data_IF_787956657568
#
_entry.id   IF_787956657568
#
_cell.length_a   1.000
_cell.length_b   1.000
_cell.length_c   1.000
_cell.angle_alpha   90.00
_cell.angle_beta   90.00
_cell.angle_gamma   90.00
#
_symmetry.space_group_name_H-M   'P 1'
#
loop_
_entity.id
_entity.type
_entity.pdbx_description
1 polymer ?
#
# COMPACT_ATOMS: atom_id res chain seq x y z
N UNK A 1 -94.84 24.30 -39.09
CA UNK A 1 -94.22 25.42 -38.17
C UNK A 1 -93.61 24.67 -36.85
N UNK A 2 -92.62 25.42 -36.40
CA UNK A 2 -92.00 25.31 -34.84
C UNK A 2 -91.41 24.50 -34.39
N UNK A 3 -89.83 24.46 -34.80
CA UNK A 3 -88.71 24.93 -33.83
C UNK A 3 -88.56 24.45 -32.81
N UNK A 4 -88.26 22.52 -32.87
CA UNK A 4 -87.62 22.13 -31.83
C UNK A 4 -86.06 21.87 -31.98
N UNK A 5 -85.78 21.86 -33.01
CA UNK A 5 -84.35 21.03 -33.80
C UNK A 5 -83.04 21.83 -33.72
N UNK A 6 -83.16 22.91 -33.29
CA UNK A 6 -82.09 23.59 -33.18
C UNK A 6 -81.42 24.30 -31.90
N UNK A 7 -82.15 24.17 -30.79
CA UNK A 7 -81.98 23.94 -29.14
C UNK A 7 -81.47 22.37 -28.28
N UNK A 8 -81.47 21.45 -29.20
CA UNK A 8 -81.11 20.32 -28.72
C UNK A 8 -79.69 20.45 -28.14
N UNK A 9 -79.21 20.39 -29.48
CA UNK A 9 -77.37 20.18 -29.63
C UNK A 9 -76.84 21.00 -29.20
N UNK A 10 -76.65 22.84 -28.98
CA UNK A 10 -76.34 24.17 -28.52
C UNK A 10 -76.28 23.71 -26.93
N UNK A 11 -77.11 23.29 -26.23
CA UNK A 11 -77.22 22.96 -24.92
C UNK A 11 -76.50 22.44 -24.20
N UNK A 12 -76.14 20.94 -24.40
CA UNK A 12 -75.45 19.90 -24.13
C UNK A 12 -74.01 20.33 -24.10
N UNK A 13 -73.26 21.14 -25.16
CA UNK A 13 -71.44 21.43 -24.93
C UNK A 13 -71.83 22.47 -24.19
N UNK A 14 -72.13 23.14 -23.47
CA UNK A 14 -71.34 24.63 -22.39
C UNK A 14 -71.51 23.63 -21.11
N UNK A 15 -72.23 23.06 -20.62
CA UNK A 15 -72.23 22.29 -19.28
C UNK A 15 -71.16 21.05 -19.37
N UNK A 16 -70.22 20.84 -19.59
CA UNK A 16 -69.09 20.07 -19.47
C UNK A 16 -67.88 20.67 -18.07
N UNK A 17 -68.78 21.24 -16.92
CA UNK A 17 -67.54 20.98 -15.51
C UNK A 17 -67.38 19.95 -15.34
N UNK A 18 -66.70 19.13 -15.87
CA UNK A 18 -65.65 18.29 -15.46
C UNK A 18 -64.88 17.35 -15.94
N UNK A 19 -63.98 17.76 -16.70
CA UNK A 19 -62.44 16.89 -16.90
C UNK A 19 -61.54 17.13 -15.81
N UNK A 20 -62.23 17.02 -14.83
CA UNK A 20 -61.21 17.63 -13.51
C UNK A 20 -61.40 16.45 -12.19
N UNK A 21 -62.48 15.86 -12.69
CA UNK A 21 -63.09 14.72 -11.81
C UNK A 21 -62.45 13.42 -12.28
N UNK A 22 -61.73 13.32 -13.35
CA UNK A 22 -60.58 11.55 -13.06
C UNK A 22 -60.02 11.73 -12.73
N UNK A 23 -60.28 11.98 -10.91
CA UNK A 23 -59.60 11.11 -9.97
C UNK A 23 -58.98 10.07 -10.44
N UNK A 24 -58.15 9.86 -11.28
CA UNK A 24 -57.28 8.77 -11.40
C UNK A 24 -57.53 7.83 -10.30
N UNK A 25 -58.44 7.19 -10.05
CA UNK A 25 -58.29 5.96 -9.09
C UNK A 25 -57.22 5.31 -9.29
N UNK A 26 -55.77 5.42 -9.01
CA UNK A 26 -54.95 5.03 -8.62
C UNK A 26 -55.12 4.22 -6.72
N UNK A 27 -55.84 3.93 -6.75
CA UNK A 27 -55.64 2.98 -5.30
C UNK A 27 -56.11 1.50 -5.42
N UNK A 28 -55.43 0.56 -5.86
CA UNK A 28 -55.22 -0.38 -6.13
C UNK A 28 -54.47 -0.99 -4.71
N UNK A 29 -54.78 -2.07 -4.46
CA UNK A 29 -54.28 -2.58 -2.93
C UNK A 29 -52.65 -2.58 -3.59
N UNK A 30 -51.84 -2.54 -4.81
CA UNK A 30 -50.83 -2.87 -4.85
C UNK A 30 -50.15 -1.55 -4.80
N UNK A 31 -50.55 -0.57 -4.87
CA UNK A 31 -50.00 0.98 -4.79
C UNK A 31 -49.69 1.33 -3.47
N UNK A 32 -50.38 1.02 -2.27
CA UNK A 32 -49.97 0.76 -0.82
C UNK A 32 -48.88 -0.25 -0.64
N UNK A 33 -48.31 -1.45 -1.24
CA UNK A 33 -47.52 -2.46 -0.99
C UNK A 33 -46.26 -1.17 -1.75
N UNK A 34 -46.51 -0.82 -2.92
CA UNK A 34 -45.66 -0.33 -3.15
C UNK A 34 -44.98 0.81 -2.12
N UNK A 35 -45.62 1.74 -2.11
CA UNK A 35 -45.55 2.79 -0.77
C UNK A 35 -45.03 2.06 0.02
N UNK A 36 -45.30 1.14 1.15
CA UNK A 36 -44.62 0.58 1.80
C UNK A 36 -43.31 0.16 1.76
N UNK A 37 -43.22 -0.55 0.25
CA UNK A 37 -41.96 -1.40 -0.09
C UNK A 37 -41.06 0.14 0.16
N UNK A 38 -41.16 1.29 -1.04
CA UNK A 38 -40.50 2.45 -1.14
C UNK A 38 -40.14 2.76 0.14
N UNK A 39 -41.36 3.25 1.60
CA UNK A 39 -40.48 2.88 2.74
C UNK A 39 -40.10 2.81 3.96
N UNK A 40 -40.16 1.46 3.05
CA UNK A 40 -39.13 -0.14 3.64
C UNK A 40 -37.43 0.46 3.33
N UNK A 41 -37.61 0.42 2.24
CA UNK A 41 -36.07 0.98 1.58
C UNK A 41 -35.62 2.18 2.05
N UNK A 42 -36.30 3.04 2.06
CA UNK A 42 -35.69 4.37 2.78
C UNK A 42 -35.29 4.06 4.03
N UNK A 43 -36.24 2.96 5.23
CA UNK A 43 -36.31 3.38 6.01
C UNK A 43 -34.85 2.08 6.18
N UNK A 44 -34.95 1.57 5.63
CA UNK A 44 -33.21 0.68 5.59
C UNK A 44 -31.98 1.31 5.61
N UNK A 45 -32.39 2.21 4.10
CA UNK A 45 -31.19 2.84 3.65
C UNK A 45 -30.83 3.97 5.19
N UNK A 46 -31.42 4.93 5.63
CA UNK A 46 -31.17 5.65 7.07
C UNK A 46 -31.04 4.78 8.03
N UNK A 47 -30.89 3.56 8.17
CA UNK A 47 -30.67 2.78 9.37
C UNK A 47 -29.36 1.82 9.39
N UNK A 48 -29.32 1.77 7.69
CA UNK A 48 -27.47 1.59 7.28
C UNK A 48 -26.90 2.68 7.22
N UNK A 49 -27.18 4.21 7.03
CA UNK A 49 -26.52 5.05 7.20
C UNK A 49 -25.79 5.50 8.52
N UNK A 50 -27.13 4.90 9.54
CA UNK A 50 -26.60 4.83 10.99
C UNK A 50 -25.65 4.13 11.21
N UNK A 51 -25.61 2.65 10.79
CA UNK A 51 -25.24 1.41 11.38
C UNK A 51 -24.57 0.75 10.81
N UNK A 52 -24.13 1.78 9.39
CA UNK A 52 -22.78 0.91 8.22
C UNK A 52 -21.64 1.29 8.64
N UNK A 53 -20.50 1.03 7.96
CA UNK A 53 -19.45 1.46 8.29
C UNK A 53 -18.22 1.47 6.82
N UNK A 54 -18.04 2.62 6.46
CA UNK A 54 -16.86 2.42 5.40
C UNK A 54 -15.77 2.62 5.66
N UNK A 55 -14.84 2.58 5.59
CA UNK A 55 -13.17 2.42 5.78
C UNK A 55 -13.23 3.58 5.03
N UNK A 56 -12.21 4.53 5.36
CA UNK A 56 -11.36 6.20 5.18
C UNK A 56 -10.03 4.81 4.06
N UNK A 57 -9.73 5.04 3.06
CA UNK A 57 -8.65 4.15 2.92
C UNK A 57 -7.73 5.52 1.97
N UNK A 58 -6.41 5.18 2.13
CA UNK A 58 -5.28 5.80 1.66
C UNK A 58 -4.40 5.17 0.85
N UNK A 59 -4.11 5.20 -0.60
CA UNK A 59 -3.30 4.59 -1.48
C UNK A 59 -2.12 4.94 -1.64
N UNK A 60 -1.48 3.83 -1.25
CA UNK A 60 0.46 3.97 -1.73
C UNK A 60 0.82 2.93 -2.66
N UNK A 61 1.90 3.26 -3.25
CA UNK A 61 2.58 2.66 -3.72
C UNK A 61 4.18 2.14 -3.12
N UNK A 62 4.38 0.83 -3.35
CA UNK A 62 5.80 0.46 -3.13
C UNK A 62 6.28 -0.75 -3.13
N UNK A 63 7.33 -1.54 -2.51
CA UNK A 63 7.81 -2.66 -2.78
C UNK A 63 8.34 -3.27 -1.54
N UNK A 64 8.12 -4.95 -2.34
CA UNK A 64 7.93 -5.92 -0.63
C UNK A 64 9.73 -5.91 -0.93
N UNK A 65 10.11 -6.07 0.48
CA UNK A 65 11.65 -6.21 1.05
C UNK A 65 11.68 -7.33 1.96
N UNK A 66 13.54 -7.69 2.43
CA UNK A 66 13.50 -8.23 3.57
C UNK A 66 13.56 -7.20 4.51
N UNK A 67 12.60 -7.91 5.96
CA UNK A 67 12.77 -7.09 7.54
C UNK A 67 14.00 -6.45 7.60
N UNK A 68 14.23 -5.17 7.83
CA UNK A 68 15.71 -4.89 8.30
C UNK A 68 16.20 -3.98 7.04
N UNK A 69 16.04 -3.83 6.30
CA UNK A 69 16.36 -3.15 4.83
C UNK A 69 17.67 -3.63 4.93
N UNK A 70 18.35 -2.62 4.38
CA UNK A 70 19.50 -2.70 3.38
C UNK A 70 21.12 -1.78 4.04
N UNK A 71 21.55 -2.98 4.94
CA UNK A 71 22.76 -1.90 5.57
C UNK A 71 24.53 -2.43 4.41
N UNK A 72 24.81 -1.32 4.62
CA UNK A 72 25.88 -0.82 3.34
C UNK A 72 27.41 -1.27 4.59
N UNK A 73 27.67 -1.93 4.10
CA UNK A 73 29.40 -2.00 5.01
C UNK A 73 30.39 -1.14 4.48
N UNK A 74 30.62 -0.20 4.83
CA UNK A 74 31.74 1.12 4.24
C UNK A 74 33.13 1.15 4.64
N UNK A 75 33.89 1.66 4.01
CA UNK A 75 35.39 1.43 3.83
C UNK A 75 35.52 2.81 5.24
N UNK A 76 36.28 2.46 6.43
CA UNK A 76 36.67 3.35 7.50
C UNK A 76 37.75 4.81 6.95
N UNK A 77 38.34 4.21 6.43
CA UNK A 77 39.93 4.48 5.76
C UNK A 77 40.32 3.82 4.25
N UNK A 78 40.65 5.10 3.77
CA UNK A 78 40.90 5.28 1.92
C UNK A 78 42.13 3.78 2.26
N UNK A 79 41.79 2.81 1.13
CA UNK A 79 42.93 1.70 1.05
C UNK A 79 43.08 1.03 -0.43
N UNK A 80 43.79 0.23 -0.65
CA UNK A 80 43.50 -1.07 -1.62
C UNK A 80 42.76 -2.19 -0.94
N UNK A 81 41.72 -2.99 -1.23
CA UNK A 81 41.00 -4.11 -0.75
C UNK A 81 42.18 -5.08 -1.63
N UNK A 82 42.41 -5.86 -0.34
CA UNK A 82 43.53 -6.91 -0.56
C UNK A 82 42.71 -8.62 -0.31
N UNK A 83 41.85 -8.59 -0.15
CA UNK A 83 40.96 -9.41 0.03
C UNK A 83 39.46 -9.73 0.50
N UNK A 84 38.74 -10.73 -0.01
CA UNK A 84 37.05 -10.65 -0.19
C UNK A 84 37.18 -11.46 0.81
N UNK A 85 36.33 -12.15 1.45
CA UNK A 85 36.55 -13.49 1.94
C UNK A 85 34.76 -14.04 1.79
N UNK A 86 33.83 -12.95 1.67
CA UNK A 86 32.48 -13.42 0.90
C UNK A 86 32.03 -13.20 -0.08
N UNK A 87 30.92 -13.75 -0.78
CA UNK A 87 30.49 -13.78 -2.28
C UNK A 87 29.21 -13.56 -1.73
N UNK A 88 28.40 -12.79 -2.53
CA UNK A 88 26.91 -12.83 -2.70
C UNK A 88 25.97 -13.50 -2.67
N UNK A 89 25.13 -14.01 -1.71
CA UNK A 89 24.12 -14.60 -1.26
C UNK A 89 24.77 -15.82 0.22
N UNK A 90 26.31 -15.35 0.39
CA UNK A 90 26.42 -15.68 1.70
C UNK A 90 25.94 -15.35 3.03
N UNK A 91 25.60 -15.62 4.13
CA UNK A 91 25.42 -15.42 5.41
C UNK A 91 26.22 -14.69 6.25
N UNK A 92 26.50 -13.82 6.57
CA UNK A 92 27.59 -13.02 7.45
C UNK A 92 26.63 -13.17 9.00
N UNK A 93 28.19 -12.93 10.53
CA UNK A 93 27.59 -13.05 11.46
C UNK A 93 28.11 -11.03 12.13
N UNK A 94 27.54 -10.50 12.87
CA UNK A 94 28.28 -9.53 13.69
C UNK A 94 29.67 -9.82 13.54
N UNK A 95 30.33 -8.80 13.84
CA UNK A 95 31.70 -9.31 13.58
C UNK A 95 32.88 -10.19 12.98
N UNK A 96 31.92 -10.64 12.25
CA UNK A 96 32.46 -11.49 10.80
C UNK A 96 33.86 -10.48 10.28
N UNK A 97 34.88 -11.42 9.53
CA UNK A 97 35.77 -10.50 9.06
C UNK A 97 35.24 -10.77 7.27
N UNK A 98 34.72 -10.17 6.60
CA UNK A 98 34.36 -10.23 5.62
C UNK A 98 35.16 -9.69 4.40
N UNK A 99 36.45 -9.23 4.46
CA UNK A 99 37.52 -8.75 4.11
C UNK A 99 38.42 -7.90 4.62
N UNK A 100 39.15 -7.32 3.91
CA UNK A 100 40.60 -6.44 4.00
C UNK A 100 41.32 -5.50 3.07
N UNK A 101 41.38 -4.58 4.16
CA UNK A 101 41.80 -3.33 3.35
C UNK A 101 43.94 -3.25 3.66
N UNK A 102 44.52 -2.98 2.71
CA UNK A 102 46.35 -2.50 2.74
C UNK A 102 45.90 -1.05 2.91
N UNK A 103 46.18 -0.59 3.88
CA UNK A 103 46.13 1.11 4.11
C UNK A 103 47.12 1.85 4.86
N UNK A 104 47.45 2.62 3.77
CA UNK A 104 49.00 3.10 4.18
C UNK A 104 48.51 4.26 5.56
N UNK A 105 49.18 4.33 6.49
CA UNK A 105 49.26 5.41 7.34
C UNK A 105 50.38 6.06 7.21
N UNK A 106 50.02 7.51 7.76
CA UNK A 106 50.56 8.92 8.14
C UNK A 106 51.85 8.86 8.08
N UNK A 107 52.15 7.89 8.82
CA UNK A 107 53.82 7.66 8.68
C UNK A 107 54.55 6.83 7.45
N UNK A 108 53.78 6.53 6.16
CA UNK A 108 54.20 5.89 5.54
C UNK A 108 54.58 4.49 5.27
N UNK A 109 53.82 4.05 6.95
CA UNK A 109 53.35 2.26 6.79
C UNK A 109 52.68 1.56 6.38
N UNK A 110 52.53 0.41 5.88
CA UNK A 110 51.49 0.02 5.13
C UNK A 110 50.88 -1.24 6.44
N UNK A 111 49.69 -0.56 6.92
CA UNK A 111 48.52 -1.97 7.83
C UNK A 111 47.51 -2.55 7.37
N UNK A 112 47.11 -3.94 7.91
CA UNK A 112 46.27 -4.17 7.31
C UNK A 112 45.02 -3.97 8.19
N UNK A 113 44.30 -3.54 7.42
CA UNK A 113 42.60 -3.13 8.38
C UNK A 113 41.78 -4.43 8.09
N UNK A 114 41.24 -5.01 8.96
CA UNK A 114 40.08 -5.28 8.73
C UNK A 114 38.48 -5.39 8.64
N UNK A 115 38.14 -5.58 7.28
CA UNK A 115 36.39 -5.08 7.16
C UNK A 115 35.52 -6.21 7.88
N UNK A 116 34.85 -5.82 9.07
CA UNK A 116 33.91 -6.28 9.61
C UNK A 116 32.52 -6.10 9.04
N UNK A 117 31.89 -7.23 9.21
CA UNK A 117 30.23 -7.18 9.02
C UNK A 117 29.77 -6.56 10.65
N UNK A 118 29.04 -5.48 10.72
CA UNK A 118 28.35 -4.60 11.84
C UNK A 118 26.51 -4.95 12.19
N UNK A 119 26.37 -6.44 11.99
CA UNK A 119 24.95 -6.63 11.51
C UNK A 119 24.84 -8.45 11.01
N UNK A 120 24.51 -8.94 11.93
CA UNK A 120 23.64 -10.95 11.12
C UNK A 120 22.75 -10.38 9.86
N UNK A 121 23.29 -10.94 9.19
CA UNK A 121 22.34 -10.59 7.65
C UNK A 121 23.30 -12.13 6.23
N UNK A 122 22.63 -11.70 5.37
CA UNK A 122 22.83 -12.03 4.10
C UNK A 122 23.58 -11.01 3.24
N UNK A 123 24.64 -11.30 2.43
CA UNK A 123 25.36 -10.24 1.78
C UNK A 123 24.35 -10.40 0.19
N UNK A 124 23.91 -9.43 0.25
CA UNK A 124 23.24 -9.17 -1.03
C UNK A 124 23.54 -8.67 -2.21
N UNK A 125 24.77 -7.44 -1.97
CA UNK A 125 25.59 -7.43 -3.33
C UNK A 125 27.39 -7.45 -2.49
N UNK A 126 28.49 -7.41 -3.49
CA UNK A 126 29.35 -6.96 -3.45
C UNK A 126 30.18 -5.91 -4.30
N UNK A 127 30.58 -4.99 -3.84
CA UNK A 127 30.90 -4.01 -5.14
C UNK A 127 31.89 -3.51 -5.28
N UNK A 128 33.01 -4.01 -3.99
CA UNK A 128 34.50 -4.26 -4.59
C UNK A 128 35.23 -5.38 -4.91
N UNK A 129 35.93 -5.65 -5.19
CA UNK A 129 37.07 -6.58 -5.70
C UNK A 129 38.27 -6.61 -5.14
N UNK A 130 38.87 -7.64 -4.75
CA UNK A 130 40.76 -7.52 -4.66
C UNK A 130 41.24 -6.81 -5.62
N UNK A 131 42.30 -5.83 -5.35
CA UNK A 131 42.91 -4.84 -6.04
C UNK A 131 42.42 -3.59 -5.92
N UNK A 132 41.28 -3.39 -5.73
CA UNK A 132 40.21 -2.42 -6.34
C UNK A 132 40.67 -1.25 -4.89
N UNK A 133 41.29 0.19 -5.41
CA UNK A 133 41.41 1.62 -4.56
C UNK A 133 39.92 1.76 -4.05
N UNK A 134 40.09 1.61 -2.93
CA UNK A 134 38.60 2.91 -1.75
C UNK A 134 38.60 3.40 -1.22
N UNK A 135 38.37 4.59 -1.32
CA UNK A 135 38.39 6.18 -0.63
C UNK A 135 37.68 5.24 1.15
N UNK A 136 37.46 5.96 1.88
CA UNK A 136 37.00 6.40 2.83
C UNK A 136 35.75 6.72 2.76
N UNK A 137 34.37 6.00 3.91
CA UNK A 137 33.16 5.83 3.54
C UNK A 137 32.70 5.11 2.25
N UNK A 138 33.42 5.03 1.18
CA UNK A 138 33.01 3.99 0.07
C UNK A 138 32.08 2.75 0.58
N UNK A 139 31.28 2.67 -0.12
CA UNK A 139 30.34 1.36 0.39
C UNK A 139 30.76 0.21 -0.89
N UNK A 140 31.53 -1.11 0.11
CA UNK A 140 31.87 -2.10 -0.10
C UNK A 140 31.56 -3.39 -0.32
N UNK A 141 30.28 -3.50 0.57
CA UNK A 141 29.46 -4.65 0.45
C UNK A 141 27.90 -3.76 1.13
N UNK A 142 26.69 -5.02 0.44
CA UNK A 142 25.41 -4.43 0.88
C UNK A 142 25.24 -5.54 1.83
N UNK A 143 24.52 -5.96 2.51
CA UNK A 143 24.11 -6.74 3.64
C UNK A 143 22.67 -6.72 3.60
N UNK A 144 21.53 -7.06 4.25
CA UNK A 144 20.47 -7.38 3.86
C UNK A 144 20.22 -8.39 5.36
N UNK A 145 19.53 -7.35 6.66
CA UNK A 145 19.16 -7.97 7.85
C UNK A 145 18.63 -9.45 7.66
N UNK A 146 19.27 -10.43 8.52
CA UNK A 146 18.45 -11.46 8.48
C UNK A 146 18.23 -11.81 10.14
N UNK A 147 17.06 -11.74 10.54
CA UNK A 147 16.36 -12.04 12.02
C UNK A 147 16.42 -13.49 11.55
N UNK A 148 16.78 -14.58 12.58
CA UNK A 148 17.20 -15.90 12.61
C UNK A 148 15.51 -16.49 12.15
N UNK A 149 15.43 -17.21 11.25
CA UNK A 149 15.05 -18.60 10.42
C UNK A 149 13.82 -17.97 9.51
N UNK A 150 13.73 -16.68 9.40
CA UNK A 150 12.28 -16.65 8.66
C UNK A 150 12.87 -15.55 7.50
N UNK A 151 13.26 -15.36 6.20
CA UNK A 151 13.38 -14.46 5.31
C UNK A 151 11.49 -13.57 5.48
N UNK A 152 11.66 -12.70 6.29
CA UNK A 152 10.73 -12.30 6.91
C UNK A 152 10.64 -10.77 5.97
N UNK A 153 9.48 -10.72 4.80
CA UNK A 153 9.38 -9.57 4.10
C UNK A 153 8.85 -8.48 5.12
N UNK A 154 8.97 -7.32 4.67
CA UNK A 154 8.35 -6.15 4.86
C UNK A 154 7.85 -5.47 3.69
N UNK A 155 6.91 -4.53 3.59
CA UNK A 155 6.48 -3.76 2.22
C UNK A 155 7.18 -1.85 2.97
N UNK A 156 7.84 -1.62 2.14
CA UNK A 156 8.40 -0.18 1.99
C UNK A 156 7.12 0.63 1.06
N UNK A 157 6.31 1.55 1.48
CA UNK A 157 4.89 1.93 0.88
C UNK A 157 5.86 3.44 0.79
N UNK A 158 5.53 3.96 -0.49
CA UNK A 158 5.86 5.76 -0.82
C UNK A 158 4.39 6.26 -0.70
N UNK A 159 4.35 7.25 0.07
CA UNK A 159 2.68 7.90 -0.04
C UNK A 159 2.93 9.81 0.13
N UNK A 160 2.63 10.17 -0.86
CA UNK A 160 2.38 11.65 -0.56
C UNK A 160 1.93 12.17 0.51
N UNK A 161 3.42 13.08 0.64
CA UNK A 161 3.05 14.06 1.87
C UNK A 161 1.78 14.30 2.50
N UNK A 162 0.79 14.75 1.73
CA UNK A 162 -0.14 15.69 1.81
C UNK A 162 -1.01 14.78 2.63
N UNK A 163 -0.86 12.96 2.20
CA UNK A 163 -1.78 12.49 2.54
C UNK A 163 -1.37 11.09 3.89
N UNK A 164 0.39 11.76 3.79
CA UNK A 164 0.84 10.54 5.00
C UNK A 164 0.73 11.22 6.68
N UNK A 165 0.21 12.65 6.69
CA UNK A 165 0.07 13.10 7.72
C UNK A 165 -0.90 12.71 8.95
N UNK A 166 -1.56 11.56 8.07
CA UNK A 166 -2.81 11.17 8.89
C UNK A 166 -2.48 9.55 9.60
N UNK A 167 -1.68 9.67 8.93
CA UNK A 167 -0.46 7.74 8.80
C UNK A 167 0.13 7.60 10.28
N UNK A 168 -0.40 6.85 11.02
CA UNK A 168 0.31 6.15 12.22
C UNK A 168 0.86 4.94 12.28
N UNK A 169 1.31 4.63 13.32
CA UNK A 169 1.88 3.27 13.84
C UNK A 169 0.59 2.64 14.22
N UNK A 170 0.72 1.19 14.01
CA UNK A 170 -0.48 0.43 14.31
C UNK A 170 -2.15 0.10 13.47
N UNK A 171 -1.71 0.85 12.04
CA UNK A 171 -2.77 1.12 11.37
C UNK A 171 -2.69 -0.17 10.47
N UNK A 172 -3.87 -0.87 10.31
CA UNK A 172 -3.95 -1.75 9.59
C UNK A 172 -4.02 -1.78 7.16
N UNK A 173 -2.99 -2.18 7.31
CA UNK A 173 -2.45 -2.23 5.34
C UNK A 173 -3.24 -3.61 4.95
N UNK A 174 -3.63 -3.39 3.99
CA UNK A 174 -4.22 -4.34 3.05
C UNK A 174 -3.26 -4.18 1.93
N UNK A 175 -1.62 -4.80 1.82
CA UNK A 175 -0.90 -5.09 0.36
C UNK A 175 -1.84 -6.01 -1.10
N UNK A 176 -1.36 -5.58 -2.08
CA UNK A 176 -1.68 -6.12 -3.18
C UNK A 176 -0.31 -6.29 -3.72
N UNK A 177 0.15 -7.50 -4.29
CA UNK A 177 1.53 -7.43 -4.67
C UNK A 177 1.03 -7.37 -6.15
N UNK A 178 2.14 -6.93 -6.92
CA UNK A 178 1.72 -7.06 -8.28
C UNK A 178 1.31 -8.06 -9.30
N UNK A 179 2.19 -9.00 -8.66
CA UNK A 179 2.08 -10.28 -9.56
C UNK A 179 1.11 -11.03 -8.92
N UNK A 180 0.42 -10.75 -8.11
CA UNK A 180 -0.89 -11.85 -7.74
C UNK A 180 -2.48 -10.89 -8.21
N UNK A 181 -2.96 -11.93 -9.02
CA UNK A 181 -4.70 -11.60 -9.23
C UNK A 181 -5.28 -11.23 -7.80
N UNK A 182 -5.96 -9.82 -7.64
CA UNK A 182 -6.78 -9.67 -6.34
C UNK A 182 -7.98 -10.09 -6.63
N UNK A 183 -8.47 -10.48 -7.45
CA UNK A 183 -9.94 -11.12 -7.82
C UNK A 183 -9.82 -12.56 -7.13
N UNK A 184 -8.62 -12.91 -7.30
CA UNK A 184 -8.71 -14.99 -6.96
C UNK A 184 -8.29 -14.73 -5.63
N UNK A 185 -6.85 -14.28 -5.09
CA UNK A 185 -6.42 -14.66 -3.76
C UNK A 185 -6.49 -13.00 -2.68
N UNK A 186 -6.92 -12.14 -3.30
CA UNK A 186 -7.08 -11.13 -2.62
C UNK A 186 -6.16 -9.86 -2.51
N UNK A 187 -5.93 -10.13 -0.67
CA UNK A 187 -4.52 -9.13 -0.53
C UNK A 187 -3.92 -9.71 0.64
N UNK A 188 -2.73 -9.38 1.18
CA UNK A 188 -1.75 -9.90 2.20
C UNK A 188 -2.35 -8.80 3.66
N UNK A 189 -2.23 -9.10 4.70
CA UNK A 189 -2.92 -8.23 6.08
C UNK A 189 -1.27 -7.94 6.17
N UNK A 190 -1.23 -6.62 6.72
CA UNK A 190 -0.29 -5.93 7.16
C UNK A 190 -0.40 -4.67 8.43
N UNK A 191 0.79 -4.55 9.07
CA UNK A 191 0.14 -3.70 10.32
C UNK A 191 1.53 -2.41 9.82
N UNK A 192 1.45 -1.27 10.02
CA UNK A 192 2.22 0.37 10.10
C UNK A 192 3.16 -0.44 11.09
N UNK A 193 4.40 -0.42 10.84
CA UNK A 193 5.22 -0.25 11.86
C UNK A 193 5.81 0.89 12.07
N UNK A 194 6.24 1.74 10.95
CA UNK A 194 6.79 3.04 11.27
C UNK A 194 6.12 3.66 10.05
N UNK A 195 6.21 5.15 10.04
CA UNK A 195 5.64 6.33 9.15
C UNK A 195 7.12 7.36 9.28
N UNK A 196 7.99 7.27 8.38
CA UNK A 196 8.75 8.58 8.25
C UNK A 196 8.51 10.18 8.70
N UNK A 197 9.49 10.53 9.71
CA UNK A 197 8.43 11.87 9.78
C UNK A 197 9.25 13.29 8.86
N UNK A 198 10.60 12.65 7.74
CA UNK A 198 10.87 13.64 6.70
C UNK A 198 10.35 12.69 5.49
N UNK A 199 10.53 13.22 4.77
CA UNK A 199 10.29 12.65 3.09
C UNK A 199 11.78 12.18 2.71
N UNK A 200 11.32 11.35 1.45
CA UNK A 200 12.43 10.19 0.41
C UNK A 200 12.86 11.31 0.35
N UNK A 201 14.34 11.01 0.10
CA UNK A 201 15.02 11.80 -1.04
C UNK A 201 15.32 10.78 -2.08
N UNK A 202 15.03 11.32 -3.24
CA UNK A 202 15.45 10.70 -4.84
C UNK A 202 16.49 9.67 -4.51
N UNK A 203 17.47 9.85 -3.84
CA UNK A 203 18.71 9.04 -3.89
C UNK A 203 18.13 7.38 -3.52
N UNK A 204 18.00 8.04 -2.40
CA UNK A 204 17.00 6.68 -1.27
C UNK A 204 15.95 6.10 -2.43
N UNK A 205 15.17 6.44 -2.93
CA UNK A 205 14.03 5.69 -4.00
C UNK A 205 14.71 5.70 -5.01
N UNK A 206 15.72 5.65 -5.31
CA UNK A 206 16.54 5.09 -6.20
C UNK A 206 17.32 3.83 -5.70
N UNK A 207 18.07 3.99 -4.76
CA UNK A 207 18.50 2.96 -3.93
C UNK A 207 17.64 1.65 -4.09
N UNK A 208 16.24 2.31 -3.55
CA UNK A 208 15.14 0.97 -3.24
C UNK A 208 14.73 0.51 -4.83
N UNK A 209 14.03 1.43 -5.50
CA UNK A 209 13.71 0.77 -6.46
C UNK A 209 14.33 0.19 -7.79
N UNK A 210 15.67 1.05 -7.50
CA UNK A 210 16.37 0.74 -8.44
C UNK A 210 16.74 0.86 -10.37
N UNK A 211 15.41 1.63 -10.50
CA UNK A 211 15.01 2.05 -11.71
C UNK A 211 14.65 3.61 -11.73
N UNK A 212 14.83 4.61 -12.27
CA UNK A 212 14.28 6.09 -12.50
C UNK A 212 12.98 6.21 -12.92
N UNK A 213 12.60 5.07 -13.77
CA UNK A 213 11.16 5.01 -14.22
C UNK A 213 10.36 5.14 -13.23
N UNK A 214 10.66 3.96 -12.25
CA UNK A 214 9.74 3.70 -11.08
C UNK A 214 9.96 4.72 -9.92
N UNK A 215 11.07 5.38 -9.85
CA UNK A 215 10.72 6.32 -8.82
C UNK A 215 10.05 7.32 -9.60
N UNK A 216 9.72 7.71 -10.84
CA UNK A 216 8.60 8.63 -11.21
C UNK A 216 7.48 8.13 -11.14
N UNK A 217 7.34 6.74 -11.24
CA UNK A 217 6.17 6.24 -11.11
C UNK A 217 5.14 6.20 -9.98
N UNK A 218 6.18 6.18 -8.66
CA UNK A 218 5.51 5.88 -7.38
C UNK A 218 5.90 7.36 -6.47
N UNK A 219 6.58 8.03 -7.35
CA UNK A 219 6.47 9.58 -6.43
C UNK A 219 5.45 10.58 -7.11
N UNK A 220 4.63 9.96 -8.39
CA UNK A 220 4.19 10.41 -9.21
C UNK A 220 4.61 12.21 -9.51
N UNK A 221 5.74 12.24 -9.37
CA UNK A 221 6.34 13.54 -9.60
C UNK A 221 6.26 14.77 -7.95
N UNK A 222 5.83 14.03 -7.06
CA UNK A 222 5.65 14.59 -5.61
C UNK A 222 6.60 14.43 -4.50
N UNK A 223 6.36 15.05 -3.83
CA UNK A 223 7.56 14.21 -2.44
C UNK A 223 6.62 13.48 -1.31
N UNK A 224 7.35 12.07 -1.21
CA UNK A 224 6.31 11.37 -0.63
C UNK A 224 7.51 11.09 0.82
N UNK A 225 5.95 10.06 1.62
CA UNK A 225 7.36 9.47 2.96
C UNK A 225 7.72 8.14 2.55
N UNK A 226 8.24 7.69 3.45
CA UNK A 226 8.54 6.04 3.56
C UNK A 226 7.31 5.18 4.56
N UNK A 227 6.68 4.49 4.49
CA UNK A 227 5.88 3.76 5.76
C UNK A 227 6.43 2.25 5.20
N UNK A 228 6.77 1.82 6.41
CA UNK A 228 7.49 0.53 6.87
C UNK A 228 6.14 -0.05 7.39
N UNK A 229 5.87 -1.33 6.42
CA UNK A 229 4.15 -1.99 6.76
C UNK A 229 5.05 -3.40 7.00
N UNK A 230 4.50 -4.29 8.34
CA UNK A 230 5.14 -5.52 8.47
C UNK A 230 4.22 -6.33 7.76
N UNK A 231 4.26 -7.48 7.55
CA UNK A 231 3.31 -8.43 7.23
C UNK A 231 3.09 -9.60 7.73
N UNK A 232 1.52 -9.70 8.24
CA UNK A 232 1.31 -10.30 8.73
C UNK A 232 1.46 -11.82 9.04
N UNK A 233 2.11 -13.02 9.51
CA UNK A 233 2.48 -13.80 9.22
C UNK A 233 1.09 -15.19 9.23
N UNK A 234 1.12 -16.61 8.52
CA UNK A 234 0.76 -17.47 8.71
C UNK A 234 1.04 -18.59 8.20
N UNK A 235 1.56 -19.41 8.79
CA UNK A 235 2.22 -20.81 8.88
C UNK A 235 1.25 -21.79 7.87
N UNK A 236 -0.14 -21.52 7.50
CA UNK A 236 -1.01 -21.81 7.36
C UNK A 236 -0.60 -22.34 5.67
N UNK A 237 -0.74 -20.86 5.23
CA UNK A 237 -0.32 -20.19 3.67
C UNK A 237 0.87 -20.55 2.94
N UNK A 238 1.00 -20.66 1.83
CA UNK A 238 2.29 -21.32 1.15
C UNK A 238 3.00 -20.30 1.47
N UNK A 239 2.65 -19.08 0.75
CA UNK A 239 3.46 -18.36 0.54
C UNK A 239 4.25 -17.57 2.83
N UNK A 240 3.73 -18.28 3.75
CA UNK A 240 4.26 -17.52 4.99
C UNK A 240 3.30 -16.07 5.58
N UNK A 241 2.43 -15.77 4.50
CA UNK A 241 1.69 -14.64 4.94
C UNK A 241 -0.23 -14.75 5.16
N UNK A 242 -0.26 -14.26 6.14
CA UNK A 242 -1.97 -13.93 6.22
C UNK A 242 -2.50 -13.01 4.93
N UNK A 243 -3.30 -13.88 4.14
CA UNK A 243 -4.10 -13.11 3.43
C UNK A 243 -5.61 -12.90 3.74
N UNK A 244 -6.26 -12.49 2.81
CA UNK A 244 -7.65 -12.28 2.91
C UNK A 244 -8.69 -13.27 2.44
N UNK A 245 -8.10 -14.08 1.81
CA UNK A 245 -8.30 -15.31 1.34
C UNK A 245 -7.84 -16.73 2.29
N UNK A 246 -8.54 -17.26 2.45
CA UNK A 246 -8.17 -18.83 3.31
C UNK A 246 -6.75 -19.07 3.27
N UNK A 247 -6.42 -19.20 1.33
CA UNK A 247 -5.14 -20.04 1.07
C UNK A 247 -4.22 -19.29 0.74
N UNK A 248 -4.31 -18.10 0.27
CA UNK A 248 -3.16 -17.02 -0.57
C UNK A 248 -3.08 -17.83 -2.09
N UNK A 249 -2.48 -17.49 -2.57
CA UNK A 249 -1.66 -17.98 -3.62
C UNK A 249 -0.60 -19.33 -3.63
N UNK A 250 -0.95 -20.05 -4.56
CA UNK A 250 -0.19 -21.51 -4.69
C UNK A 250 1.98 -21.16 -5.12
N UNK A 251 2.27 -19.71 -4.74
CA UNK A 251 3.03 -19.32 -4.55
C UNK A 251 4.02 -18.41 -3.55
N UNK A 252 5.11 -18.27 -3.55
CA UNK A 252 6.08 -17.47 -2.71
C UNK A 252 5.87 -16.21 -3.31
N UNK A 253 5.82 -15.36 -2.04
CA UNK A 253 6.20 -13.73 -2.56
C UNK A 253 7.61 -13.75 -2.47
N UNK A 254 8.13 -13.01 -3.49
CA UNK A 254 9.66 -12.49 -3.61
C UNK A 254 9.92 -11.14 -3.18
N UNK A 255 11.39 -10.90 -2.92
CA UNK A 255 12.03 -9.85 -2.62
C UNK A 255 11.65 -8.82 -4.17
N UNK A 256 12.16 -7.52 -3.64
CA UNK A 256 11.60 -6.74 -5.22
C UNK A 256 10.38 -6.89 -5.68
N UNK A 257 9.38 -8.07 -5.32
CA UNK A 257 8.09 -7.69 -5.69
C UNK A 257 7.36 -6.02 -5.77
N UNK A 258 6.33 -5.40 -6.59
CA UNK A 258 6.31 -4.39 -6.48
C UNK A 258 4.92 -4.45 -5.74
N UNK A 259 4.01 -3.55 -4.95
CA UNK A 259 3.21 -3.82 -4.51
C UNK A 259 1.79 -2.55 -4.48
N UNK A 260 0.66 -2.68 -4.08
CA UNK A 260 0.16 -1.61 -3.45
C UNK A 260 -0.50 -1.19 -2.47
N UNK A 261 -0.65 -0.68 -1.49
CA UNK A 261 -1.08 -0.89 -0.13
C UNK A 261 -2.16 0.25 0.15
N UNK A 262 -3.42 -0.01 0.44
CA UNK A 262 -4.47 0.52 1.16
C UNK A 262 -4.64 0.64 2.55
N UNK A 263 -4.14 1.84 2.90
CA UNK A 263 -4.43 2.20 4.31
C UNK A 263 -5.24 2.41 4.99
N UNK A 264 -5.99 1.64 6.10
CA UNK A 264 -7.31 1.89 7.11
C UNK A 264 -6.64 2.98 7.89
N UNK A 265 -7.42 4.12 7.98
CA UNK A 265 -7.49 5.24 8.58
C UNK A 265 -7.96 5.18 9.82
N UNK A 266 -9.35 5.41 9.58
CA UNK A 266 -10.82 4.71 10.34
C UNK A 266 -11.75 4.57 9.75
N UNK A 267 -12.81 4.15 10.53
CA UNK A 267 -13.82 3.59 9.57
C UNK A 267 -15.33 4.74 10.14
N UNK A 268 -15.64 5.51 9.26
CA UNK A 268 -16.78 6.26 9.42
C UNK A 268 -18.17 5.76 8.66
N UNK A 269 -19.30 6.13 9.56
CA UNK A 269 -20.60 6.35 9.31
C UNK A 269 -21.02 7.16 7.73
N UNK A 270 -21.61 5.82 7.18
CA UNK A 270 -22.10 6.59 5.86
C UNK A 270 -22.90 7.55 5.72
N UNK A 271 -23.81 7.84 6.90
CA UNK A 271 -24.49 9.61 7.22
C UNK A 271 -23.21 10.85 7.37
N UNK A 272 -22.12 10.74 7.91
CA UNK A 272 -21.34 11.52 8.10
C UNK A 272 -21.17 12.26 6.94
N UNK A 273 -20.62 11.41 5.30
CA UNK A 273 -20.57 11.66 4.13
C UNK A 273 -21.41 12.38 3.28
N UNK A 274 -22.62 12.43 3.90
CA UNK A 274 -24.20 12.87 3.75
C UNK A 274 -23.91 14.19 3.70
N UNK A 275 -23.85 14.51 5.56
CA UNK A 275 -23.96 15.67 6.57
C UNK A 275 -22.57 16.45 6.31
N UNK A 276 -21.71 16.23 6.46
CA UNK A 276 -20.34 17.02 6.24
C UNK A 276 -19.60 16.71 5.01
N UNK A 277 -20.09 16.14 3.69
CA UNK A 277 -19.19 15.92 2.52
C UNK A 277 -18.52 17.35 2.49
N UNK A 278 -16.92 16.88 2.62
CA UNK A 278 -15.46 17.58 2.52
C UNK A 278 -14.76 16.91 1.79
#
# INVERSE_FOLDING_TARGET
MDNNLFRKEAISEITSPDSLDQAIRITDRKIHLMTFGIVFIILAGIFWGFNGSIPVILQGSGIIMPDGGMHYIISQQQGIVRDILVKQGEYVRDGEIVGSLEVVDESGNTKRMDIIAGINGRVSEVRSLSGDFVESKEKLFSVVSVVENQNILEAIIFVPIEQGKNLRQGLDVHIQPSNVNKEEYGFIKGVVQQVSEYPVSRKRLLALLGSEALVSRFSDGQVVLEVEVDLILNDKTMSGYQWSTPNGPPFNIYEGTLCYADFILEMKKPIDLVIYGR
#
